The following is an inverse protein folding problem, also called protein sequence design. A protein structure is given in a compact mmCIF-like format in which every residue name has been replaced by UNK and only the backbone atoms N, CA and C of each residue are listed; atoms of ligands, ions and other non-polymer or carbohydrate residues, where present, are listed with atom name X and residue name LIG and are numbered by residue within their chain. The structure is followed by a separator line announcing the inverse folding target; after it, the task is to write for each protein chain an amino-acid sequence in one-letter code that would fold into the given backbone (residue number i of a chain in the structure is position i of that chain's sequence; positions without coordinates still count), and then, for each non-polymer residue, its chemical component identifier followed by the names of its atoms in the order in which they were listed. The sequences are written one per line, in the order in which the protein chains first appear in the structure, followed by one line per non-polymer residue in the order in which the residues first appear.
data_IF_904381779750
#
_entry.id   IF_904381779750
#
_cell.length_a   1.000
_cell.length_b   1.000
_cell.length_c   1.000
_cell.angle_alpha   90.00
_cell.angle_beta   90.00
_cell.angle_gamma   90.00
#
_symmetry.space_group_name_H-M   'P 1'
#
loop_
_entity.id
_entity.type
_entity.pdbx_description
1 polymer ?
#
# COMPACT_ATOMS: atom_id res chain seq x y z
N UNK A 1 -41.57 -7.05 15.78
CA UNK A 1 -41.02 -5.71 15.07
C UNK A 1 -39.54 -5.26 15.72
N UNK A 2 -39.06 -5.74 16.69
CA UNK A 2 -37.86 -5.06 17.27
C UNK A 2 -36.49 -4.62 16.30
N UNK A 3 -36.67 -4.94 14.91
CA UNK A 3 -35.72 -4.59 14.18
C UNK A 3 -36.25 -3.12 13.57
N UNK A 4 -37.02 -2.81 13.46
CA UNK A 4 -37.53 -1.36 13.06
C UNK A 4 -37.95 -1.24 14.62
N UNK A 5 -38.30 -0.96 15.62
CA UNK A 5 -38.22 -0.42 17.04
C UNK A 5 -36.82 -0.06 16.81
N UNK A 6 -35.85 -0.74 17.10
CA UNK A 6 -35.01 -0.17 17.30
C UNK A 6 -33.76 1.04 16.21
N UNK A 7 -34.71 1.39 15.10
CA UNK A 7 -33.93 2.48 14.47
C UNK A 7 -32.75 1.77 13.23
N UNK A 8 -32.97 0.64 13.20
CA UNK A 8 -31.80 0.18 12.56
C UNK A 8 -32.11 -0.27 10.82
N UNK A 9 -30.93 0.22 10.13
CA UNK A 9 -31.67 0.42 8.79
C UNK A 9 -31.60 -0.57 8.24
N UNK A 10 -32.67 -1.19 6.76
CA UNK A 10 -32.91 -2.58 6.65
C UNK A 10 -31.72 -3.12 5.85
N UNK A 11 -31.11 -1.77 4.95
CA UNK A 11 -29.56 -1.87 4.42
C UNK A 11 -28.51 -2.83 5.44
N UNK A 12 -28.63 -2.53 7.08
CA UNK A 12 -27.78 -3.14 7.42
C UNK A 12 -28.27 -4.90 7.56
N UNK A 13 -29.39 -5.18 6.84
CA UNK A 13 -29.53 -6.86 6.52
C UNK A 13 -28.59 -7.33 5.36
N UNK A 14 -28.17 -6.29 4.21
CA UNK A 14 -27.53 -6.95 3.47
C UNK A 14 -25.93 -7.13 3.90
N UNK A 15 -25.05 -7.83 3.20
CA UNK A 15 -23.99 -8.49 3.33
C UNK A 15 -23.03 -7.35 3.03
N UNK A 16 -22.40 -6.50 4.02
CA UNK A 16 -21.21 -5.50 3.85
C UNK A 16 -20.44 -5.95 2.35
N UNK A 17 -19.93 -5.29 1.72
CA UNK A 17 -19.45 -5.20 0.06
C UNK A 17 -17.93 -6.19 0.31
N UNK A 18 -17.95 -7.48 0.42
CA UNK A 18 -17.15 -8.34 0.61
C UNK A 18 -15.92 -8.36 -0.75
N UNK A 19 -14.58 -8.45 -0.62
CA UNK A 19 -13.63 -8.23 -1.58
C UNK A 19 -12.38 -6.75 -1.33
N UNK A 20 -11.60 -6.68 -2.37
CA UNK A 20 -10.39 -5.87 -2.71
C UNK A 20 -11.58 -4.28 -2.93
N UNK A 21 -11.50 -3.43 -2.42
CA UNK A 21 -12.28 -2.15 -2.93
C UNK A 21 -11.95 -1.67 -4.46
N UNK A 22 -12.49 -1.38 -5.26
CA UNK A 22 -12.32 -0.72 -6.46
C UNK A 22 -11.37 0.39 -6.77
N UNK A 23 -10.12 0.46 -7.15
CA UNK A 23 -8.93 1.35 -7.02
C UNK A 23 -8.11 1.12 -5.55
N UNK A 24 -8.28 0.00 -4.88
CA UNK A 24 -7.41 -0.22 -3.88
C UNK A 24 -6.15 -1.22 -4.52
N UNK A 25 -6.05 -1.69 -5.79
CA UNK A 25 -5.10 -2.21 -6.35
C UNK A 25 -3.44 -1.48 -5.51
N UNK A 26 -2.87 -2.11 -4.52
CA UNK A 26 -1.82 -1.87 -4.08
C UNK A 26 -0.51 -2.16 -4.97
N UNK A 27 0.42 -1.91 -4.57
CA UNK A 27 1.54 -2.06 -5.86
C UNK A 27 1.82 -3.51 -5.78
N UNK A 28 2.22 -4.47 -6.57
CA UNK A 28 2.35 -5.72 -6.72
C UNK A 28 3.60 -5.59 -5.62
N UNK A 29 3.31 -7.32 -4.62
CA UNK A 29 5.02 -7.20 -4.12
C UNK A 29 6.33 -6.78 -4.49
N UNK A 30 6.47 -7.61 -5.89
CA UNK A 30 7.26 -7.91 -6.98
C UNK A 30 8.15 -6.31 -6.69
N UNK A 31 7.62 -5.24 -7.65
CA UNK A 31 7.63 -4.00 -7.77
C UNK A 31 8.18 -3.35 -5.59
N UNK A 32 7.40 -3.35 -5.16
CA UNK A 32 7.53 -3.38 -3.57
C UNK A 32 8.96 -3.99 -3.25
N UNK A 33 8.99 -4.79 -3.29
CA UNK A 33 10.89 -5.81 -3.36
C UNK A 33 11.63 -4.98 -4.04
N UNK A 34 11.47 -4.56 -5.34
CA UNK A 34 12.59 -3.66 -6.15
C UNK A 34 12.60 -2.40 -5.40
N UNK A 35 11.82 -2.05 -5.08
CA UNK A 35 12.00 -0.58 -4.43
C UNK A 35 12.68 -0.72 -3.42
N UNK A 36 12.63 -1.76 -2.08
CA UNK A 36 13.10 -0.99 -0.99
C UNK A 36 14.49 -2.22 -1.42
N UNK A 37 15.01 -2.91 -2.18
CA UNK A 37 16.47 -2.84 -2.39
C UNK A 37 17.20 -1.95 -3.13
N UNK A 38 16.58 -1.29 -3.96
CA UNK A 38 17.07 -0.33 -4.46
C UNK A 38 17.40 0.73 -3.48
N UNK A 39 16.34 1.18 -2.21
CA UNK A 39 16.17 2.29 -1.20
C UNK A 39 17.16 1.55 0.01
N UNK A 40 16.97 0.44 -0.04
CA UNK A 40 18.35 -0.03 1.76
C UNK A 40 19.81 0.31 0.29
N UNK A 41 19.80 -0.11 -0.95
CA UNK A 41 21.31 -0.36 -1.48
C UNK A 41 21.93 1.45 -1.67
N UNK A 42 20.77 1.95 -2.22
CA UNK A 42 21.28 3.48 -2.92
C UNK A 42 20.98 4.55 -1.49
N UNK A 43 20.43 4.36 -0.47
CA UNK A 43 19.69 5.17 0.44
C UNK A 43 18.83 6.21 -0.02
N UNK A 44 18.48 6.38 -1.43
CA UNK A 44 17.49 7.32 -2.60
C UNK A 44 16.58 7.94 -1.64
N UNK A 45 16.35 9.11 -2.14
CA UNK A 45 15.13 10.18 -1.72
C UNK A 45 13.98 8.99 -2.46
N UNK A 46 12.40 9.70 -1.93
CA UNK A 46 11.30 8.76 -2.22
C UNK A 46 11.04 9.40 -4.36
N UNK A 47 11.53 10.63 -4.33
CA UNK A 47 11.34 11.08 -5.67
C UNK A 47 12.66 10.50 -6.57
N UNK A 48 14.20 10.37 -6.17
CA UNK A 48 14.96 9.57 -6.72
C UNK A 48 14.59 8.32 -7.21
N UNK A 49 13.44 7.58 -5.87
CA UNK A 49 13.49 6.44 -6.55
C UNK A 49 11.87 6.26 -7.60
N UNK A 50 11.25 7.61 -7.45
CA UNK A 50 10.01 7.10 -8.91
C UNK A 50 10.76 7.41 -9.90
N UNK A 51 11.92 8.41 -9.70
CA UNK A 51 12.54 8.29 -11.30
C UNK A 51 13.22 7.21 -11.53
N UNK A 52 13.68 6.82 -11.17
CA UNK A 52 14.62 5.74 -10.80
C UNK A 52 14.00 4.34 -11.56
N UNK A 53 12.60 4.40 -10.81
CA UNK A 53 11.41 3.45 -11.59
C UNK A 53 10.44 3.80 -12.76
N UNK A 54 10.30 5.09 -13.04
CA UNK A 54 9.79 5.38 -13.87
C UNK A 54 10.14 4.67 -15.60
N UNK A 55 11.29 4.65 -15.54
CA UNK A 55 11.40 3.71 -17.56
C UNK A 55 10.77 2.54 -17.27
N UNK A 56 11.16 2.06 -16.03
CA UNK A 56 10.94 0.01 -16.15
C UNK A 56 9.28 -0.08 -15.52
N UNK A 57 8.64 0.80 -14.96
CA UNK A 57 7.27 0.26 -14.87
C UNK A 57 6.36 0.98 -14.82
N UNK A 58 6.64 2.19 -15.90
CA UNK A 58 5.54 3.06 -16.47
C UNK A 58 4.65 3.94 -15.28
N UNK A 59 3.45 3.69 -15.81
CA UNK A 59 2.12 3.53 -15.22
C UNK A 59 2.08 3.08 -14.15
N UNK A 60 2.73 2.13 -13.69
CA UNK A 60 2.71 0.90 -12.67
C UNK A 60 3.47 1.54 -11.75
N UNK A 61 4.50 2.68 -12.11
CA UNK A 61 5.34 3.27 -11.12
C UNK A 61 4.59 3.78 -9.83
N UNK A 62 4.79 3.29 -8.71
CA UNK A 62 4.09 3.98 -7.44
C UNK A 62 4.61 5.37 -7.38
N UNK A 63 3.51 6.15 -6.92
CA UNK A 63 3.69 7.70 -6.13
C UNK A 63 5.06 8.23 -5.20
N UNK A 64 5.44 9.04 -5.37
CA UNK A 64 5.77 9.32 -4.18
C UNK A 64 5.63 9.23 -2.82
N UNK A 65 4.56 9.49 -2.91
CA UNK A 65 3.69 9.15 -1.16
C UNK A 65 3.36 7.62 -1.43
N UNK A 66 3.37 6.83 -2.28
CA UNK A 66 3.11 5.25 -1.84
C UNK A 66 4.55 4.81 -1.36
N UNK A 67 5.57 5.43 -2.31
CA UNK A 67 7.06 5.14 -1.92
C UNK A 67 7.06 4.74 0.12
N UNK A 68 6.71 6.13 0.51
CA UNK A 68 6.71 6.53 1.87
C UNK A 68 5.65 5.45 2.60
N UNK A 69 4.58 4.51 2.08
CA UNK A 69 3.91 3.77 2.48
C UNK A 69 4.93 2.39 2.18
N UNK A 70 5.28 2.20 1.31
CA UNK A 70 5.83 0.97 1.06
C UNK A 70 6.85 0.91 2.06
N UNK A 71 8.28 2.17 2.34
CA UNK A 71 9.17 2.22 3.32
C UNK A 71 8.60 1.47 5.17
N UNK A 72 7.46 2.26 5.29
CA UNK A 72 6.70 1.72 6.31
C UNK A 72 6.38 0.38 6.45
N UNK A 73 6.09 -0.34 5.69
CA UNK A 73 5.93 -1.74 5.48
C UNK A 73 6.66 -2.72 5.61
N UNK A 74 7.96 -2.32 5.69
CA UNK A 74 8.95 -2.38 5.44
C UNK A 74 9.99 -2.14 6.17
N UNK A 75 9.77 -2.36 7.84
CA UNK A 75 11.02 -1.38 8.71
C UNK A 75 11.95 -2.19 8.92
N UNK A 76 13.14 -1.42 8.64
CA UNK A 76 14.52 -1.73 8.69
C UNK A 76 14.64 -2.23 10.17
N UNK A 77 15.10 -3.62 10.10
CA UNK A 77 15.69 -4.56 11.17
C UNK A 77 16.54 -3.29 11.95
N UNK A 78 16.34 -2.74 12.82
CA UNK A 78 17.21 -2.55 14.27
C UNK A 78 18.87 -3.54 14.20
N UNK A 79 19.72 -2.83 13.88
CA UNK A 79 20.95 -3.57 13.54
C UNK A 79 20.87 -4.39 15.31
N UNK A 80 20.92 -5.60 15.42
CA UNK A 80 20.81 -6.28 16.64
C UNK A 80 22.36 -6.34 16.51
N UNK A 81 22.80 -5.01 17.65
CA UNK A 81 24.23 -4.94 18.25
C UNK A 81 23.75 -5.78 18.80
N UNK A 82 25.30 -6.99 18.47
CA UNK A 82 25.95 -8.20 18.86
C UNK A 82 27.37 -7.66 19.86
#
# INVERSE_FOLDING_TARGET
RKWQEGKKQDVSLLPAQRGARPGSRRTPKEIERNIMKAYRRFGSNRYELVLLFKPYYLDRTPSPATMDRIKKRYPLNQRRER
#
